data_IF_959634165161
#
_entry.id   IF_959634165161
#
_cell.length_a   1.000
_cell.length_b   1.000
_cell.length_c   1.000
_cell.angle_alpha   90.00
_cell.angle_beta   90.00
_cell.angle_gamma   90.00
#
_symmetry.space_group_name_H-M   'P 1'
#
loop_
_entity.id
_entity.type
_entity.pdbx_description
1 polymer ?
#
# COMPACT_ATOMS: atom_id res chain seq x y z
N UNK A 1 17.22 12.67 -31.50
CA UNK A 1 15.79 12.85 -30.70
C UNK A 1 14.89 11.57 -31.10
N UNK A 2 14.99 11.30 -29.95
CA UNK A 2 13.66 9.57 -29.89
C UNK A 2 13.84 9.03 -29.09
N UNK A 3 14.69 9.04 -28.14
CA UNK A 3 15.17 7.87 -26.65
C UNK A 3 14.36 7.97 -25.63
N UNK A 4 13.51 9.40 -25.27
CA UNK A 4 12.54 9.70 -24.62
C UNK A 4 10.97 8.89 -25.02
N UNK A 5 10.82 8.51 -26.24
CA UNK A 5 9.51 7.79 -26.19
C UNK A 5 9.68 6.40 -25.80
N UNK A 6 11.04 5.42 -26.08
CA UNK A 6 11.16 4.68 -25.76
C UNK A 6 11.67 4.03 -24.59
N UNK A 7 12.39 5.05 -24.02
CA UNK A 7 12.56 5.04 -22.54
C UNK A 7 11.08 4.37 -21.66
N UNK A 8 9.71 5.52 -21.97
CA UNK A 8 8.67 5.83 -21.52
C UNK A 8 8.16 4.68 -21.54
N UNK A 9 7.70 4.15 -23.02
CA UNK A 9 7.13 2.75 -23.28
C UNK A 9 7.38 1.47 -22.63
N UNK A 10 9.03 1.75 -22.44
CA UNK A 10 9.70 0.26 -21.25
C UNK A 10 9.07 0.26 -20.23
N UNK A 11 9.61 1.72 -19.76
CA UNK A 11 8.90 2.26 -17.88
C UNK A 11 7.24 1.48 -18.11
N UNK A 12 6.32 2.02 -18.99
CA UNK A 12 4.97 1.70 -18.61
C UNK A 12 4.47 0.07 -18.86
N UNK A 13 5.51 -0.67 -19.83
CA UNK A 13 4.93 -1.94 -20.23
C UNK A 13 5.72 -2.58 -18.82
N UNK A 14 7.11 -2.31 -18.35
CA UNK A 14 7.13 -2.98 -17.01
C UNK A 14 6.26 -3.05 -15.85
N UNK A 15 5.48 -1.63 -15.81
CA UNK A 15 4.97 -1.47 -14.61
C UNK A 15 3.81 -2.12 -15.55
N UNK A 16 2.88 -2.57 -16.07
CA UNK A 16 1.75 -3.03 -16.36
C UNK A 16 2.03 -4.65 -16.16
N UNK A 17 3.04 -4.95 -16.18
CA UNK A 17 3.62 -6.51 -16.16
C UNK A 17 3.57 -7.14 -14.72
N UNK A 18 4.00 -5.92 -13.89
CA UNK A 18 4.38 -6.30 -12.37
C UNK A 18 3.06 -6.15 -11.79
N UNK A 19 2.26 -5.37 -12.50
CA UNK A 19 1.07 -5.49 -11.86
C UNK A 19 -0.17 -6.77 -12.12
N UNK A 20 0.35 -7.57 -13.17
CA UNK A 20 -0.49 -8.34 -13.49
C UNK A 20 -0.45 -10.20 -12.71
N UNK A 21 1.35 -10.11 -12.57
CA UNK A 21 1.80 -11.58 -11.59
C UNK A 21 1.20 -11.51 -10.33
N UNK A 22 0.91 -10.32 -9.81
CA UNK A 22 0.10 -10.30 -8.08
C UNK A 22 -0.87 -11.39 -7.74
N UNK A 23 -1.45 -11.70 -8.69
CA UNK A 23 -2.52 -12.80 -8.09
C UNK A 23 -2.31 -14.33 -7.81
N UNK A 24 -1.65 -14.69 -6.70
CA UNK A 24 -1.82 -15.97 -6.05
C UNK A 24 -2.74 -16.24 -5.39
N UNK A 25 -3.51 -17.05 -5.33
CA UNK A 25 -5.10 -17.29 -4.76
C UNK A 25 -4.62 -18.56 -4.10
N UNK A 26 -4.58 -18.23 -2.92
CA UNK A 26 -4.58 -19.12 -1.28
C UNK A 26 -5.80 -19.35 -1.64
N UNK A 27 -5.92 -21.20 -1.33
CA UNK A 27 -6.73 -21.98 -0.98
C UNK A 27 -8.09 -22.07 0.00
N UNK A 28 -9.01 -22.22 -0.43
CA UNK A 28 -9.93 -22.23 0.77
C UNK A 28 -9.61 -23.43 1.54
N UNK A 29 -9.90 -23.42 2.92
CA UNK A 29 -10.20 -24.41 4.01
C UNK A 29 -10.89 -24.35 4.89
N UNK A 30 -12.31 -24.78 4.48
CA UNK A 30 -13.26 -24.71 5.37
C UNK A 30 -13.25 -25.48 6.78
N UNK A 31 -13.37 -24.80 7.63
CA UNK A 31 -13.39 -25.33 9.38
C UNK A 31 -14.56 -24.43 10.57
N UNK A 32 -15.63 -25.29 10.33
CA UNK A 32 -16.38 -24.69 11.24
C UNK A 32 -16.07 -25.63 12.83
N UNK A 33 -15.97 -24.43 13.82
CA UNK A 33 -16.92 -24.82 15.01
C UNK A 33 -15.83 -23.78 16.22
N UNK A 34 -16.81 -23.49 17.07
CA UNK A 34 -16.90 -22.77 18.34
C UNK A 34 -17.00 -21.39 18.83
N UNK A 35 -17.74 -20.47 18.51
CA UNK A 35 -18.18 -19.28 18.91
C UNK A 35 -16.72 -18.47 19.75
N UNK A 36 -15.77 -17.66 18.88
CA UNK A 36 -15.29 -16.76 19.35
C UNK A 36 -15.30 -16.10 17.88
N UNK A 37 -16.51 -15.60 17.53
CA UNK A 37 -16.48 -14.21 16.43
C UNK A 37 -16.51 -13.14 17.43
N UNK A 38 -15.27 -12.17 16.74
CA UNK A 38 -15.72 -10.60 17.70
C UNK A 38 -14.57 -10.27 17.90
N UNK A 39 -13.45 -10.72 18.14
CA UNK A 39 -12.41 -10.46 18.68
C UNK A 39 -10.97 -10.34 18.07
N UNK A 40 -11.01 -10.42 16.24
CA UNK A 40 -10.16 -9.96 15.39
C UNK A 40 -10.33 -8.21 15.81
N UNK A 41 -9.49 -7.57 15.94
CA UNK A 41 -9.55 -6.26 15.62
C UNK A 41 -8.28 -6.53 14.47
N UNK A 42 -8.96 -5.91 12.96
CA UNK A 42 -7.75 -5.36 12.10
C UNK A 42 -7.06 -4.52 12.52
N UNK A 43 -5.99 -4.36 12.13
CA UNK A 43 -4.70 -3.17 12.21
C UNK A 43 -5.58 -1.68 11.67
N UNK A 44 -5.70 -0.51 12.91
CA UNK A 44 -6.02 0.27 12.92
C UNK A 44 -5.43 1.47 13.32
N UNK A 45 -4.49 2.27 12.26
CA UNK A 45 -3.98 3.14 12.63
C UNK A 45 -3.93 4.20 11.77
N UNK A 46 -3.48 5.60 12.25
CA UNK A 46 -2.98 6.75 12.19
C UNK A 46 -1.74 7.25 12.44
N UNK A 47 -0.91 8.08 11.74
CA UNK A 47 0.01 8.73 12.05
C UNK A 47 0.06 9.98 11.51
N UNK A 48 0.65 11.06 12.10
CA UNK A 48 1.40 12.35 11.29
C UNK A 48 2.33 13.05 11.92
N UNK A 49 3.05 13.37 11.05
CA UNK A 49 4.59 14.02 11.18
C UNK A 49 5.01 15.26 10.30
N UNK A 50 5.80 16.33 11.00
CA UNK A 50 6.06 17.58 10.93
C UNK A 50 7.00 17.54 11.00
N UNK A 51 8.19 18.57 9.42
CA UNK A 51 9.16 18.71 9.84
C UNK A 51 9.09 19.98 9.62
N UNK A 52 9.98 21.05 11.28
CA UNK A 52 10.18 22.61 10.83
C UNK A 52 11.37 22.38 11.14
N UNK A 53 11.93 23.72 9.88
CA UNK A 53 13.35 23.73 9.85
C UNK A 53 13.09 25.65 10.44
N UNK A 54 13.51 25.74 11.46
CA UNK A 54 14.13 26.68 12.23
C UNK A 54 14.80 27.79 10.76
N UNK A 55 16.15 27.30 10.24
CA UNK A 55 17.04 27.75 9.83
C UNK A 55 16.61 28.21 8.30
N UNK A 56 16.02 27.16 7.52
CA UNK A 56 15.74 27.35 5.63
C UNK A 56 14.09 28.13 5.97
N UNK A 57 13.64 27.81 7.49
CA UNK A 57 11.56 28.30 6.76
C UNK A 57 10.81 27.01 7.17
N UNK A 58 11.81 25.78 6.42
CA UNK A 58 10.68 25.00 5.58
C UNK A 58 9.81 24.09 7.18
N UNK A 59 8.44 24.06 6.79
CA UNK A 59 7.44 23.61 7.35
C UNK A 59 6.96 22.57 6.32
N UNK A 60 6.85 21.43 6.93
CA UNK A 60 6.36 20.23 5.72
C UNK A 60 5.82 18.87 6.60
N UNK A 61 4.71 18.60 6.28
CA UNK A 61 3.51 17.85 7.47
C UNK A 61 2.82 16.98 6.08
N UNK A 62 2.82 15.59 6.71
CA UNK A 62 2.23 14.51 5.94
C UNK A 62 1.62 13.41 6.84
N UNK A 63 0.50 12.84 6.62
CA UNK A 63 -0.52 11.92 7.32
C UNK A 63 -0.67 10.77 6.56
N UNK A 64 -0.55 9.35 7.74
CA UNK A 64 -0.58 7.88 6.94
C UNK A 64 -1.80 7.11 7.94
N UNK A 65 -2.71 7.10 7.24
CA UNK A 65 -4.27 6.42 7.76
C UNK A 65 -3.85 4.84 7.33
N UNK A 66 -4.60 3.88 8.22
CA UNK A 66 -4.76 2.55 7.22
C UNK A 66 -5.71 1.80 8.44
N UNK A 67 -6.55 1.15 7.21
CA UNK A 67 -7.85 0.84 8.21
C UNK A 67 -7.91 -0.64 7.27
N UNK A 68 -7.18 -2.09 8.05
CA UNK A 68 -7.08 -2.90 7.51
C UNK A 68 -8.44 -3.63 7.24
N UNK A 69 -8.48 -4.24 5.81
CA UNK A 69 -9.38 -5.16 5.19
C UNK A 69 -8.92 -6.20 5.42
N UNK A 70 -10.59 -7.14 6.00
CA UNK A 70 -10.09 -8.27 6.58
C UNK A 70 -9.58 -9.38 5.33
N UNK A 71 -8.64 -9.73 5.37
CA UNK A 71 -7.62 -9.99 4.90
C UNK A 71 -8.26 -11.97 4.36
#
# INVERSE_FOLDING_TARGET
>A
MSRFPVAIVCVLLGVAFALAEHGHGHGGHGHGHGHVQDYYAHPKYQFQYGVNDHYTGDVKQQSEVRDGENV
#
